data_IF_228570616082
#
_entry.id   IF_228570616082
#
_cell.length_a   1.000
_cell.length_b   1.000
_cell.length_c   1.000
_cell.angle_alpha   90.00
_cell.angle_beta   90.00
_cell.angle_gamma   90.00
#
_symmetry.space_group_name_H-M   'P 1'
#
loop_
_entity.id
_entity.type
_entity.pdbx_description
1 polymer ?
#
# COMPACT_ATOMS: atom_id res chain seq x y z
N UNK A 1 -22.60 -14.30 -4.05
CA UNK A 1 -23.67 -13.33 -4.43
C UNK A 1 -23.92 -12.83 -2.88
N UNK A 2 -24.01 -11.81 -2.17
CA UNK A 2 -24.38 -11.51 -0.87
C UNK A 2 -25.67 -11.10 -0.28
N UNK A 3 -26.76 -11.76 0.12
CA UNK A 3 -28.05 -10.88 -0.01
C UNK A 3 -27.89 -10.50 1.67
N UNK A 4 -28.47 -8.88 1.69
CA UNK A 4 -28.68 -8.22 3.16
C UNK A 4 -30.19 -7.87 2.67
N UNK A 5 -30.17 -7.59 4.08
CA UNK A 5 -32.00 -7.71 3.95
C UNK A 5 -32.34 -6.47 5.10
N UNK A 6 -33.20 -4.97 5.20
CA UNK A 6 -33.86 -4.52 5.74
C UNK A 6 -34.82 -5.38 6.57
N UNK A 7 -35.09 -4.99 7.80
CA UNK A 7 -36.24 -5.57 8.74
C UNK A 7 -36.83 -4.16 9.02
N UNK A 8 -38.09 -4.21 9.08
CA UNK A 8 -39.09 -3.70 9.49
C UNK A 8 -39.27 -3.50 11.27
N UNK A 9 -38.75 -2.71 11.92
CA UNK A 9 -38.55 -2.64 13.33
C UNK A 9 -40.23 -2.99 13.63
N UNK A 10 -41.66 -2.69 13.03
CA UNK A 10 -42.85 -3.04 13.68
C UNK A 10 -43.92 -3.46 13.02
N UNK A 11 -43.64 -3.75 11.82
CA UNK A 11 -43.96 -5.32 10.84
C UNK A 11 -42.98 -6.56 10.99
N UNK A 12 -42.16 -6.31 11.41
CA UNK A 12 -41.17 -7.49 11.14
C UNK A 12 -40.84 -7.90 9.35
N UNK A 13 -41.17 -7.09 8.56
CA UNK A 13 -41.52 -7.51 6.81
C UNK A 13 -40.23 -7.21 6.39
N UNK A 14 -39.94 -8.07 6.02
CA UNK A 14 -38.10 -8.11 5.13
C UNK A 14 -38.05 -7.36 4.13
N UNK A 15 -37.49 -6.87 3.58
CA UNK A 15 -36.73 -5.63 2.12
C UNK A 15 -35.57 -6.20 1.54
N UNK A 16 -35.19 -7.52 1.51
CA UNK A 16 -33.97 -7.90 0.78
C UNK A 16 -33.42 -7.51 -0.57
N UNK A 17 -32.41 -7.25 -0.32
CA UNK A 17 -31.08 -6.53 -1.48
C UNK A 17 -30.30 -7.37 -1.55
N UNK A 18 -29.90 -8.01 -3.13
CA UNK A 18 -29.06 -8.35 -3.80
C UNK A 18 -27.51 -7.49 -3.90
N UNK A 19 -26.53 -7.70 -3.31
CA UNK A 19 -25.31 -7.20 -3.78
C UNK A 19 -24.40 -8.27 -4.11
N UNK A 20 -23.66 -7.83 -5.27
CA UNK A 20 -22.36 -8.11 -5.21
C UNK A 20 -21.24 -8.12 -4.91
N UNK A 21 -19.96 -8.85 -4.64
CA UNK A 21 -18.94 -8.54 -3.66
C UNK A 21 -18.00 -9.28 -4.18
N UNK A 22 -16.58 -8.51 -4.09
CA UNK A 22 -15.70 -9.73 -4.19
C UNK A 22 -15.42 -10.57 -3.45
N UNK A 23 -15.00 -12.05 -3.48
CA UNK A 23 -15.34 -13.06 -2.71
C UNK A 23 -13.83 -12.15 -1.40
N UNK A 24 -13.72 -12.70 -0.07
CA UNK A 24 -13.23 -13.00 0.63
C UNK A 24 -11.98 -13.44 0.60
N UNK A 25 -10.46 -12.92 0.70
CA UNK A 25 -9.33 -13.07 0.40
C UNK A 25 -8.94 -13.10 -0.85
N UNK A 26 -9.63 -12.67 -2.28
CA UNK A 26 -9.26 -12.60 -3.07
C UNK A 26 -8.10 -11.59 -3.20
N UNK A 27 -6.84 -11.87 -4.22
CA UNK A 27 -5.37 -11.12 -3.84
C UNK A 27 -5.85 -10.33 -4.92
N UNK A 28 -5.43 -9.16 -4.95
CA UNK A 28 -5.27 -7.90 -6.13
C UNK A 28 -3.43 -7.91 -6.37
N UNK A 29 -2.65 -7.41 -7.29
CA UNK A 29 -1.55 -6.79 -7.60
C UNK A 29 -1.53 -5.31 -7.71
N UNK A 30 -0.88 -4.34 -6.96
CA UNK A 30 -1.20 -3.10 -6.70
C UNK A 30 0.07 -2.53 -6.94
N UNK A 31 0.17 -1.52 -7.82
CA UNK A 31 1.27 -0.74 -8.34
C UNK A 31 0.56 0.73 -7.42
N UNK A 32 2.12 1.53 -6.79
CA UNK A 32 2.07 3.12 -6.16
C UNK A 32 2.96 3.56 -6.89
N UNK A 33 3.47 4.53 -7.69
CA UNK A 33 4.44 5.45 -7.98
C UNK A 33 4.62 6.81 -7.26
N UNK A 34 5.66 7.06 -6.68
CA UNK A 34 5.94 8.49 -5.82
C UNK A 34 7.16 8.61 -6.28
N UNK A 35 6.89 10.25 -6.82
CA UNK A 35 7.63 10.84 -7.67
C UNK A 35 8.75 11.87 -6.43
N UNK A 36 10.12 11.87 -6.64
CA UNK A 36 10.67 12.75 -6.09
C UNK A 36 11.37 13.81 -6.61
N UNK A 37 10.80 15.05 -6.69
CA UNK A 37 10.87 16.68 -7.00
C UNK A 37 12.21 16.89 -6.11
N UNK A 38 12.26 17.05 -4.99
CA UNK A 38 13.34 17.08 -3.95
C UNK A 38 13.91 16.24 -3.43
N UNK A 39 15.04 16.39 -2.72
CA UNK A 39 15.67 14.89 -2.03
C UNK A 39 14.84 15.15 -0.91
N UNK A 40 14.17 15.69 -0.05
CA UNK A 40 13.85 15.96 1.36
C UNK A 40 12.41 15.06 1.22
N UNK A 41 11.67 14.99 0.12
CA UNK A 41 10.44 14.58 -0.48
C UNK A 41 10.48 13.30 0.37
N UNK A 42 11.58 12.33 0.17
CA UNK A 42 11.71 11.03 0.29
C UNK A 42 10.80 10.89 1.48
N UNK A 43 11.24 11.51 2.37
CA UNK A 43 10.81 11.61 4.23
C UNK A 43 9.04 10.88 4.12
N UNK A 44 8.36 11.99 2.66
CA UNK A 44 7.07 12.22 3.02
C UNK A 44 6.47 10.56 2.69
N UNK A 45 7.19 9.69 1.84
CA UNK A 45 7.10 8.33 1.89
C UNK A 45 6.25 7.24 2.76
N UNK A 46 7.22 8.30 4.39
CA UNK A 46 6.56 7.52 5.62
C UNK A 46 5.15 7.57 5.86
N UNK A 47 4.21 8.80 4.99
CA UNK A 47 2.79 8.99 5.42
C UNK A 47 2.15 8.17 4.58
N UNK A 48 2.84 8.08 3.10
CA UNK A 48 2.09 6.58 2.07
C UNK A 48 1.52 5.74 3.35
N UNK A 49 2.72 4.67 3.98
CA UNK A 49 2.93 3.50 4.48
C UNK A 49 1.49 4.45 5.69
N UNK A 50 1.68 5.19 6.66
CA UNK A 50 1.03 5.57 7.47
C UNK A 50 -0.45 5.28 7.00
N UNK A 51 -0.87 6.09 5.55
CA UNK A 51 -2.42 5.81 5.25
C UNK A 51 -2.46 4.61 4.89
N UNK A 52 -1.52 3.53 4.45
CA UNK A 52 -2.29 2.30 4.03
C UNK A 52 -2.47 1.55 5.49
N UNK A 53 -1.73 2.01 6.71
CA UNK A 53 -2.05 1.19 8.31
C UNK A 53 -3.45 1.96 8.16
N UNK A 54 -3.52 2.93 7.66
CA UNK A 54 -4.57 3.29 8.55
C UNK A 54 -6.26 2.71 7.69
N UNK A 55 -5.76 2.65 6.68
CA UNK A 55 -6.81 1.80 5.55
C UNK A 55 -6.98 0.47 6.02
N UNK A 56 -5.88 -0.24 6.32
CA UNK A 56 -5.89 -1.67 6.96
C UNK A 56 -6.91 -1.91 8.00
N UNK A 57 -6.91 -0.54 9.03
CA UNK A 57 -7.51 -0.51 10.61
C UNK A 57 -9.42 0.20 9.84
N UNK A 58 -9.00 0.39 8.66
CA UNK A 58 -10.26 1.04 8.26
C UNK A 58 -10.92 0.43 7.07
N UNK A 59 -12.03 0.29 6.13
CA UNK A 59 -12.18 -0.24 5.01
C UNK A 59 -12.13 0.29 3.36
N UNK A 60 -11.91 -0.38 2.73
CA UNK A 60 -11.83 0.24 0.98
C UNK A 60 -12.87 0.26 0.72
N UNK A 61 -13.88 1.25 0.00
CA UNK A 61 -14.88 1.18 -0.95
C UNK A 61 -15.48 1.18 -0.23
N UNK A 62 -17.22 0.64 -0.66
CA UNK A 62 -18.65 1.06 0.11
C UNK A 62 -18.75 -0.04 1.05
N UNK A 63 -19.78 0.21 2.08
CA UNK A 63 -19.89 -0.16 3.22
C UNK A 63 -19.59 -1.11 4.25
N UNK A 64 -18.32 -0.69 4.17
CA UNK A 64 -17.39 -0.61 5.23
C UNK A 64 -17.70 -1.30 6.81
N UNK A 65 -19.09 -0.21 7.42
CA UNK A 65 -19.54 -0.74 8.74
C UNK A 65 -20.41 -1.59 8.59
N UNK A 66 -20.86 -2.05 7.43
CA UNK A 66 -21.35 -3.69 7.12
C UNK A 66 -20.37 -4.84 6.54
N UNK A 67 -19.12 -4.60 7.24
CA UNK A 67 -18.36 -5.71 7.26
C UNK A 67 -17.61 -5.80 5.78
N UNK A 68 -17.71 -4.98 4.81
CA UNK A 68 -16.86 -5.28 3.45
C UNK A 68 -15.36 -4.50 3.61
N UNK A 69 -14.76 -4.80 2.43
CA UNK A 69 -13.76 -3.75 2.12
C UNK A 69 -12.72 -3.78 2.93
N UNK A 70 -12.35 -5.10 4.06
CA UNK A 70 -11.47 -5.14 4.98
C UNK A 70 -10.54 -5.76 3.72
N UNK A 71 -9.02 -4.76 3.77
CA UNK A 71 -8.37 -5.08 3.18
C UNK A 71 -6.77 -5.48 4.00
N UNK A 72 -5.80 -6.42 3.59
CA UNK A 72 -4.32 -6.16 4.15
C UNK A 72 -3.17 -5.65 3.00
N UNK A 73 -1.87 -5.16 3.36
CA UNK A 73 -1.00 -5.16 2.50
C UNK A 73 -0.07 -6.21 2.74
N UNK A 74 -0.13 -6.89 1.64
CA UNK A 74 1.24 -7.97 1.63
C UNK A 74 2.21 -8.15 0.79
N UNK A 75 3.59 -9.08 0.90
CA UNK A 75 4.77 -8.80 -0.23
C UNK A 75 5.12 -7.64 -0.84
N UNK A 76 5.13 -6.35 -0.10
CA UNK A 76 5.29 -4.90 -0.77
C UNK A 76 6.80 -5.00 -1.12
N UNK A 77 6.98 -4.71 -2.37
CA UNK A 77 8.46 -4.25 -2.69
C UNK A 77 8.52 -2.71 -3.24
N UNK A 78 10.25 -2.18 -2.51
CA UNK A 78 10.15 -0.96 -2.89
C UNK A 78 11.52 -0.89 -3.97
N UNK A 79 10.95 -0.01 -5.18
CA UNK A 79 11.85 0.12 -6.12
C UNK A 79 12.28 1.55 -6.16
N UNK A 80 13.44 2.37 -6.96
CA UNK A 80 13.68 3.44 -7.04
C UNK A 80 14.23 3.58 -8.29
N UNK A 81 13.69 4.60 -9.25
CA UNK A 81 14.17 4.65 -10.56
C UNK A 81 15.00 5.75 -10.50
N UNK A 82 15.95 6.13 -11.22
CA UNK A 82 16.81 6.93 -11.17
C UNK A 82 16.46 7.59 -12.65
N UNK A 83 17.00 8.90 -12.87
CA UNK A 83 16.75 9.50 -14.36
C UNK A 83 17.74 8.40 -15.18
N UNK A 84 18.51 7.98 -14.84
CA UNK A 84 19.81 7.36 -15.92
C UNK A 84 18.58 6.15 -15.98
N UNK A 85 18.00 5.49 -15.06
CA UNK A 85 16.98 4.52 -15.55
C UNK A 85 15.87 4.29 -16.82
N UNK A 86 15.23 5.86 -16.73
CA UNK A 86 14.86 6.93 -18.32
C UNK A 86 15.77 7.01 -19.58
N UNK A 87 16.47 7.17 -18.66
CA UNK A 87 17.70 7.42 -20.32
C UNK A 87 18.85 7.13 -20.68
N UNK A 88 19.39 6.61 -19.50
CA UNK A 88 20.37 5.20 -20.09
C UNK A 88 20.03 3.94 -19.78
N UNK A 89 19.11 3.43 -19.33
CA UNK A 89 18.58 1.83 -19.21
C UNK A 89 18.97 1.52 -18.61
N UNK A 90 19.58 2.00 -17.38
CA UNK A 90 19.68 1.11 -15.72
C UNK A 90 18.89 0.89 -15.08
N UNK A 91 19.00 -0.45 -14.93
CA UNK A 91 18.10 -1.05 -14.03
C UNK A 91 17.43 -0.64 -12.84
N UNK A 92 16.01 -0.60 -12.63
CA UNK A 92 16.02 0.09 -11.53
C UNK A 92 16.58 -0.55 -10.11
N UNK A 93 16.73 0.36 -8.82
CA UNK A 93 16.89 -0.22 -7.52
C UNK A 93 16.34 -0.79 -6.97
N UNK A 94 15.98 -2.19 -6.10
CA UNK A 94 15.51 -2.84 -5.37
C UNK A 94 16.09 -2.13 -4.18
N UNK A 95 15.29 -1.96 -3.17
CA UNK A 95 15.34 -1.30 -2.02
C UNK A 95 15.56 -3.05 -1.06
N UNK A 96 16.39 -3.41 -0.29
CA UNK A 96 16.01 -4.75 0.53
C UNK A 96 15.28 -4.03 1.26
N UNK A 97 13.97 -5.13 1.54
CA UNK A 97 13.13 -5.10 2.60
C UNK A 97 13.57 -6.77 3.17
N UNK A 98 14.20 -6.50 4.59
CA UNK A 98 14.38 -7.87 5.40
C UNK A 98 13.22 -8.71 5.24
N UNK A 99 13.02 -10.20 5.30
CA UNK A 99 11.75 -10.33 5.27
C UNK A 99 11.01 -10.20 6.68
N UNK A 100 10.73 -9.26 7.61
CA UNK A 100 9.84 -9.37 8.57
C UNK A 100 9.66 -8.09 8.40
N UNK A 101 9.29 -7.07 6.93
CA UNK A 101 9.04 -6.03 6.91
C UNK A 101 8.03 -5.82 5.39
N UNK A 102 7.87 -7.21 5.09
CA UNK A 102 6.55 -7.41 3.84
C UNK A 102 5.18 -6.48 3.74
N UNK A 103 4.91 -6.03 5.37
CA UNK A 103 3.33 -5.56 5.63
C UNK A 103 4.07 -4.25 5.68
N UNK A 104 2.61 -3.45 5.51
CA UNK A 104 2.68 -1.63 5.33
C UNK A 104 3.42 -1.24 7.31
N UNK A 105 2.63 -1.95 7.82
CA UNK A 105 2.95 -1.31 9.40
C UNK A 105 4.55 -1.88 9.90
N UNK A 106 5.29 -3.27 9.28
CA UNK A 106 6.64 -3.03 9.53
C UNK A 106 7.90 -2.14 8.87
N UNK A 107 7.16 -1.96 7.64
CA UNK A 107 7.80 -1.22 7.12
C UNK A 107 8.09 0.28 7.74
N UNK A 108 6.70 1.01 8.00
CA UNK A 108 6.69 2.24 8.85
C UNK A 108 7.16 2.03 10.09
N UNK A 109 7.61 1.06 10.79
CA UNK A 109 7.95 1.19 11.84
C UNK A 109 9.78 1.09 11.43
N UNK A 110 10.37 0.18 10.51
CA UNK A 110 11.64 0.57 10.55
C UNK A 110 11.91 1.07 8.99
N UNK A 111 11.23 2.46 8.74
CA UNK A 111 11.39 3.23 8.11
C UNK A 111 12.53 3.89 7.94
N UNK A 112 12.45 4.40 9.22
CA UNK A 112 14.28 5.13 9.26
C UNK A 112 15.04 4.66 8.85
N UNK A 113 15.15 3.39 8.86
CA UNK A 113 16.76 2.27 8.95
C UNK A 113 16.53 2.14 7.04
N UNK A 114 15.27 1.82 6.53
CA UNK A 114 15.36 1.69 5.05
C UNK A 114 15.16 2.94 4.76
N UNK A 115 15.38 4.00 4.69
CA UNK A 115 15.54 5.22 4.40
C UNK A 115 17.15 5.44 4.04
N UNK A 116 17.65 4.91 5.12
CA UNK A 116 19.60 5.50 5.38
C UNK A 116 19.90 4.16 4.44
N UNK A 117 19.18 3.37 4.22
CA UNK A 117 19.64 2.35 3.21
C UNK A 117 19.11 2.97 1.97
N UNK A 118 18.39 3.20 1.34
CA UNK A 118 18.54 4.32 -0.12
C UNK A 118 18.51 5.12 -0.36
N UNK A 119 19.10 6.21 0.88
CA UNK A 119 20.24 7.38 0.75
C UNK A 119 21.42 6.96 0.20
N UNK A 120 21.61 6.08 1.54
CA UNK A 120 23.71 5.69 1.16
C UNK A 120 23.60 4.52 -0.02
N UNK A 121 22.68 4.35 -0.65
CA UNK A 121 22.81 4.24 -2.50
C UNK A 121 23.13 4.91 -3.02
N UNK A 122 22.18 5.94 -3.30
CA UNK A 122 22.63 7.34 -4.01
C UNK A 122 24.15 7.59 -3.94
N UNK A 123 24.92 8.04 -2.78
CA UNK A 123 26.51 8.64 -2.79
C UNK A 123 27.56 7.08 -3.59
N UNK A 124 26.86 5.94 -3.53
CA UNK A 124 27.82 4.62 -4.22
C UNK A 124 27.93 4.93 -6.36
N UNK A 125 26.49 5.36 -6.05
CA UNK A 125 26.14 5.29 -7.66
C UNK A 125 27.19 7.41 -8.39
N UNK A 126 27.02 8.06 -7.46
CA UNK A 126 27.44 9.47 -7.60
C UNK A 126 28.87 9.16 -7.45
N UNK A 127 29.86 8.64 -6.91
CA UNK A 127 31.29 8.07 -7.10
C UNK A 127 31.98 7.67 -7.82
N UNK A 128 31.76 7.07 -9.53
CA UNK A 128 31.77 6.08 -10.33
C UNK A 128 32.25 6.64 -11.76
N UNK A 129 32.36 8.52 -11.62
CA UNK A 129 33.04 8.90 -12.73
C UNK A 129 34.15 9.49 -12.09
#
# INVERSE_FOLDING_TARGET
MENENVIDRLTSEAMPRSMERVPADSVFEVEMLFDLYKNDDIQKLKKVFEGMMLLEDSALGGSGSRGSGKVVFENIKIMKRSLAYYTKGVDELVVPVNDNCKNARDIYKSFDSLLKTIEGKDEKLSNKT
#
